data_IF_083662436635
#
_entry.id   IF_083662436635
#
_cell.length_a   1.000
_cell.length_b   1.000
_cell.length_c   1.000
_cell.angle_alpha   90.00
_cell.angle_beta   90.00
_cell.angle_gamma   90.00
#
_symmetry.space_group_name_H-M   'P 1'
#
loop_
_entity.id
_entity.type
_entity.pdbx_description
1 polymer ?
#
# COMPACT_ATOMS: atom_id res chain seq x y z
N UNK A 1 0.65 -21.03 -6.34
CA UNK A 1 1.45 -22.31 -7.21
C UNK A 1 1.30 -23.27 -6.40
N UNK A 2 1.67 -23.90 -5.65
CA UNK A 2 1.25 -25.57 -4.96
C UNK A 2 0.17 -25.62 -4.93
N UNK A 3 -0.91 -25.07 -4.82
CA UNK A 3 -1.96 -25.52 -4.18
C UNK A 3 -2.99 -25.57 -5.46
N UNK A 4 -2.21 -24.99 -6.29
CA UNK A 4 -3.14 -24.91 -7.82
C UNK A 4 -2.65 -26.66 -8.59
N UNK A 5 -1.04 -26.30 -8.35
CA UNK A 5 -0.80 -27.64 -8.96
C UNK A 5 -1.36 -28.92 -8.27
N UNK A 6 -1.29 -28.34 -6.83
CA UNK A 6 -1.74 -30.32 -6.05
C UNK A 6 -3.49 -30.25 -7.01
N UNK A 7 -4.48 -29.32 -7.00
CA UNK A 7 -5.69 -29.27 -7.41
C UNK A 7 -5.23 -30.03 -8.73
N UNK A 8 -4.64 -29.97 -9.37
CA UNK A 8 -4.83 -30.51 -11.02
C UNK A 8 -3.89 -31.62 -10.94
N UNK A 9 -3.23 -31.89 -10.00
CA UNK A 9 -2.58 -33.41 -9.54
C UNK A 9 -4.16 -34.31 -9.29
N UNK A 10 -4.39 -33.59 -8.64
CA UNK A 10 -5.71 -34.36 -7.26
C UNK A 10 -6.95 -35.00 -8.71
N UNK A 11 -6.75 -34.00 -9.78
CA UNK A 11 -8.02 -34.04 -10.81
C UNK A 11 -9.10 -33.39 -10.62
N UNK A 12 -9.33 -32.34 -9.86
CA UNK A 12 -10.48 -31.46 -9.58
C UNK A 12 -10.40 -30.33 -10.48
N UNK A 13 -8.70 -30.22 -11.21
CA UNK A 13 -8.65 -28.88 -11.88
C UNK A 13 -8.47 -29.33 -13.57
N UNK A 14 -8.74 -29.24 -14.49
CA UNK A 14 -8.33 -29.31 -15.84
C UNK A 14 -7.16 -28.99 -15.95
N UNK A 15 -5.82 -29.09 -16.72
CA UNK A 15 -4.39 -28.68 -16.58
C UNK A 15 -4.80 -27.75 -17.73
N UNK A 16 -5.47 -27.34 -18.54
CA UNK A 16 -5.81 -25.62 -18.93
C UNK A 16 -6.30 -24.90 -17.97
N UNK A 17 -6.65 -25.26 -16.80
CA UNK A 17 -7.44 -23.91 -15.84
C UNK A 17 -6.36 -23.72 -14.85
N UNK A 18 -5.42 -25.12 -14.63
CA UNK A 18 -4.02 -24.42 -13.28
C UNK A 18 -3.45 -23.76 -14.07
N UNK A 19 -3.30 -23.44 -14.95
CA UNK A 19 -1.83 -22.21 -15.67
C UNK A 19 -2.87 -20.88 -15.97
N UNK A 20 -4.24 -21.20 -16.31
CA UNK A 20 -5.12 -20.11 -17.27
C UNK A 20 -4.62 -18.68 -16.38
N UNK A 21 -4.67 -18.64 -14.96
CA UNK A 21 -4.30 -17.76 -13.95
C UNK A 21 -3.63 -16.75 -14.68
N UNK A 22 -2.05 -17.59 -14.72
CA UNK A 22 -0.93 -17.07 -15.40
C UNK A 22 -0.93 -16.11 -16.52
N UNK A 23 -1.98 -16.76 -17.43
CA UNK A 23 -2.02 -15.77 -19.29
C UNK A 23 -3.19 -14.86 -18.59
N UNK A 24 -3.71 -14.40 -17.47
CA UNK A 24 -4.76 -13.04 -17.08
C UNK A 24 -3.94 -11.57 -17.52
N UNK A 25 -4.36 -11.01 -17.80
CA UNK A 25 -3.87 -9.60 -18.37
C UNK A 25 -3.10 -9.24 -16.89
N UNK A 26 -4.28 -9.24 -15.76
CA UNK A 26 -4.33 -8.56 -14.33
C UNK A 26 -3.42 -9.50 -13.51
N UNK A 27 -3.16 -10.71 -13.76
CA UNK A 27 -2.01 -10.95 -12.84
C UNK A 27 -0.53 -10.31 -13.46
N UNK A 28 -0.44 -10.35 -15.09
CA UNK A 28 0.83 -10.27 -15.83
C UNK A 28 1.55 -9.03 -15.06
N UNK A 29 0.31 -7.70 -14.98
CA UNK A 29 -0.16 -6.36 -14.86
C UNK A 29 0.26 -6.29 -13.53
N UNK A 30 0.04 -7.27 -12.55
CA UNK A 30 0.38 -6.99 -10.62
C UNK A 30 1.84 -7.57 -10.75
N UNK A 31 2.35 -8.69 -11.36
CA UNK A 31 3.55 -9.14 -11.27
C UNK A 31 4.77 -7.97 -11.82
N UNK A 32 4.48 -7.43 -13.05
CA UNK A 32 5.38 -6.09 -13.05
C UNK A 32 5.31 -4.91 -12.62
N UNK A 33 4.34 -4.64 -11.68
CA UNK A 33 3.95 -3.71 -10.54
C UNK A 33 5.03 -4.10 -9.48
N UNK A 34 4.82 -5.05 -9.26
CA UNK A 34 5.65 -6.00 -7.93
C UNK A 34 7.03 -5.58 -8.27
N UNK A 35 7.67 -5.83 -9.31
CA UNK A 35 9.06 -6.07 -9.58
C UNK A 35 9.39 -4.49 -9.73
N UNK A 36 8.61 -3.42 -10.49
CA UNK A 36 8.71 -2.22 -10.30
C UNK A 36 8.98 -1.44 -8.86
N UNK A 37 7.77 -1.71 -7.83
CA UNK A 37 7.50 -1.47 -6.28
C UNK A 37 9.06 -2.35 -5.78
N UNK A 38 9.46 -3.18 -5.63
CA UNK A 38 10.33 -4.08 -5.30
C UNK A 38 11.84 -3.15 -5.59
N UNK A 39 11.94 -2.70 -6.79
CA UNK A 39 13.22 -2.29 -7.56
C UNK A 39 12.91 -0.38 -6.65
N UNK A 40 12.55 -0.11 -6.36
CA UNK A 40 12.14 1.34 -6.42
C UNK A 40 12.21 1.18 -4.46
N UNK A 41 12.48 0.10 -3.97
CA UNK A 41 13.22 -0.47 -2.39
C UNK A 41 14.23 -0.16 -1.99
N UNK A 42 14.40 -1.29 -3.36
CA UNK A 42 16.15 -2.12 -2.97
C UNK A 42 17.15 -0.68 -4.02
N UNK A 43 16.53 0.36 -4.34
CA UNK A 43 17.11 1.25 -4.89
C UNK A 43 17.33 2.80 -3.80
N UNK A 44 16.62 2.55 -2.69
CA UNK A 44 16.55 3.30 -1.64
C UNK A 44 15.32 4.44 -1.90
N UNK A 45 15.24 4.40 -3.04
CA UNK A 45 14.01 5.94 -3.52
C UNK A 45 13.25 6.06 -2.94
N UNK A 46 12.48 4.91 -2.03
CA UNK A 46 11.41 4.94 -1.29
C UNK A 46 11.64 5.76 -0.02
N UNK A 47 12.80 5.64 0.37
CA UNK A 47 13.71 5.98 1.75
C UNK A 47 13.53 7.37 1.57
N UNK A 48 14.55 7.24 0.38
CA UNK A 48 14.94 9.15 0.34
C UNK A 48 13.88 10.01 -0.28
N UNK A 49 12.90 9.21 -0.18
CA UNK A 49 11.54 9.84 -0.84
C UNK A 49 11.19 10.57 1.14
N UNK A 50 11.03 9.56 1.62
CA UNK A 50 10.34 9.45 3.02
C UNK A 50 11.49 10.63 3.91
N UNK A 51 12.56 10.25 3.73
CA UNK A 51 13.18 11.46 4.44
C UNK A 51 13.67 12.53 4.48
N UNK A 52 13.18 12.60 2.93
CA UNK A 52 13.05 14.64 1.88
C UNK A 52 11.87 15.00 2.74
N UNK A 53 10.60 14.24 2.97
CA UNK A 53 9.40 14.82 3.52
C UNK A 53 9.33 15.17 4.72
N UNK A 54 9.84 14.28 5.76
CA UNK A 54 10.09 14.53 6.86
C UNK A 54 10.98 15.23 7.38
N UNK A 55 11.93 15.59 7.13
CA UNK A 55 12.96 17.09 7.25
C UNK A 55 12.65 18.28 6.74
N UNK A 56 11.57 18.16 5.98
CA UNK A 56 10.33 19.07 5.54
C UNK A 56 9.60 19.24 6.63
N UNK A 57 8.67 18.51 7.15
CA UNK A 57 7.99 18.63 8.35
C UNK A 57 8.44 19.40 9.81
N UNK A 58 9.67 18.90 9.58
CA UNK A 58 10.06 19.63 11.35
C UNK A 58 10.19 18.65 12.25
N UNK A 59 10.34 18.94 13.50
CA UNK A 59 10.31 18.20 14.93
C UNK A 59 8.63 18.47 15.45
N UNK A 60 8.20 19.18 14.82
CA UNK A 60 6.57 18.94 15.44
C UNK A 60 5.23 17.86 15.56
N UNK A 61 5.20 17.38 15.91
CA UNK A 61 4.35 15.65 15.85
C UNK A 61 3.13 16.08 14.80
N UNK A 62 2.53 16.99 15.30
CA UNK A 62 1.34 17.41 13.96
C UNK A 62 1.69 17.02 12.65
N UNK A 63 2.83 17.65 12.49
CA UNK A 63 3.03 18.30 10.85
C UNK A 63 3.75 17.26 10.68
N UNK A 64 4.56 16.60 10.99
CA UNK A 64 5.58 15.25 11.25
C UNK A 64 4.46 14.01 10.80
N UNK A 65 3.78 13.51 11.87
CA UNK A 65 2.69 12.79 11.63
C UNK A 65 1.88 12.63 10.14
N UNK A 66 1.46 13.88 9.65
CA UNK A 66 0.65 14.55 8.53
C UNK A 66 1.63 13.94 7.53
N UNK A 67 3.16 14.80 7.50
CA UNK A 67 3.69 14.46 6.53
C UNK A 67 4.14 12.79 6.39
N UNK A 68 4.17 11.91 7.19
CA UNK A 68 4.69 10.67 7.33
C UNK A 68 3.37 10.17 6.68
N UNK A 69 2.19 10.12 6.51
CA UNK A 69 0.83 9.83 6.43
C UNK A 69 0.94 9.84 5.11
N UNK A 70 1.08 11.10 4.42
CA UNK A 70 0.95 11.66 2.97
C UNK A 70 2.04 10.61 2.10
N UNK A 71 3.32 10.49 2.36
CA UNK A 71 4.48 9.95 1.94
C UNK A 71 4.30 8.25 1.69
N UNK A 72 3.63 7.90 3.10
CA UNK A 72 3.07 6.67 2.91
C UNK A 72 1.67 6.37 2.02
N UNK A 73 0.76 6.90 2.00
CA UNK A 73 -0.12 7.00 1.33
C UNK A 73 -0.08 7.00 -0.33
N UNK A 74 1.05 8.10 -0.76
CA UNK A 74 1.45 7.90 -2.33
C UNK A 74 2.36 6.60 -2.45
N UNK A 75 3.02 6.33 -1.26
CA UNK A 75 4.03 5.13 -1.74
C UNK A 75 3.32 3.31 -1.98
N UNK A 76 2.36 3.72 -0.89
CA UNK A 76 1.44 2.56 -0.81
C UNK A 76 0.40 2.49 -1.95
N UNK A 77 0.24 3.60 -2.79
CA UNK A 77 -0.68 3.81 -3.86
C UNK A 77 -0.36 2.68 -5.10
N UNK A 78 1.35 3.21 -5.07
CA UNK A 78 2.29 2.31 -6.20
C UNK A 78 2.50 0.86 -5.72
N UNK A 79 2.82 1.00 -4.97
CA UNK A 79 3.32 -0.39 -3.83
C UNK A 79 2.29 -1.04 -3.26
N UNK A 80 3.19 -2.52 -2.72
CA UNK A 80 2.20 -3.27 -1.45
C UNK A 80 2.63 -2.60 -0.24
N UNK A 81 1.05 -2.41 0.55
CA UNK A 81 0.79 -2.15 2.10
C UNK A 81 2.11 -2.35 2.99
N UNK A 82 2.13 -3.68 2.49
CA UNK A 82 2.89 -4.59 3.59
C UNK A 82 4.28 -4.15 3.29
N UNK A 83 5.11 -4.01 2.11
CA UNK A 83 6.39 -3.39 1.63
C UNK A 83 6.63 -2.09 2.10
N UNK A 84 5.69 -1.19 2.03
CA UNK A 84 5.59 0.44 2.19
C UNK A 84 6.13 0.35 3.67
N UNK A 85 5.37 -0.15 4.63
CA UNK A 85 5.62 -0.10 5.78
C UNK A 85 7.09 -0.50 6.36
N UNK A 86 7.25 -1.62 5.90
CA UNK A 86 8.86 -2.32 6.51
C UNK A 86 9.74 -1.88 5.72
N UNK A 87 9.67 -0.62 4.49
CA UNK A 87 10.69 0.01 4.42
C UNK A 87 10.97 1.49 5.34
N UNK A 88 9.36 2.10 5.44
CA UNK A 88 9.39 3.49 6.43
C UNK A 88 9.64 3.27 7.36
N UNK A 89 9.31 1.66 8.45
CA UNK A 89 9.37 1.81 9.45
C UNK A 89 10.49 2.43 10.56
N UNK A 90 11.77 1.52 9.59
CA UNK A 90 12.89 1.94 10.37
C UNK A 90 13.21 3.54 10.72
N UNK A 91 13.06 4.37 9.11
CA UNK A 91 12.95 5.45 8.99
C UNK A 91 12.56 6.38 9.97
N UNK A 92 11.34 5.79 10.04
CA UNK A 92 10.67 6.93 11.12
C UNK A 92 11.10 6.56 12.73
N UNK A 93 11.26 5.27 12.80
CA UNK A 93 12.19 5.33 14.17
C UNK A 93 13.14 5.34 14.25
N UNK A 94 14.36 5.79 13.58
CA UNK A 94 15.25 6.67 13.31
C UNK A 94 14.54 7.83 13.60
N UNK A 95 13.81 8.85 13.00
CA UNK A 95 13.51 9.95 13.26
C UNK A 95 13.02 10.17 14.54
N UNK A 96 11.92 9.44 14.84
CA UNK A 96 11.36 9.43 16.50
C UNK A 96 12.34 9.72 17.41
N UNK A 97 13.38 8.92 17.32
CA UNK A 97 14.12 8.88 18.25
C UNK A 97 15.24 10.27 18.13
N UNK A 98 15.35 10.80 17.28
CA UNK A 98 16.61 12.07 16.89
C UNK A 98 15.60 13.19 17.81
N UNK A 99 14.22 13.23 17.69
CA UNK A 99 13.16 14.04 17.99
C UNK A 99 12.97 13.85 19.24
N UNK A 100 13.30 12.33 19.61
CA UNK A 100 12.92 12.79 21.63
C UNK A 100 11.08 12.21 21.27
N UNK A 101 10.32 11.80 20.62
CA UNK A 101 8.99 11.48 19.79
C UNK A 101 8.79 9.51 20.15
N UNK A 102 8.14 9.33 20.81
CA UNK A 102 7.50 7.93 20.97
C UNK A 102 7.52 7.57 19.73
N UNK A 103 7.69 6.05 19.24
CA UNK A 103 7.88 5.49 17.75
C UNK A 103 6.20 4.84 17.64
N UNK A 104 6.22 4.65 18.61
CA UNK A 104 4.05 4.09 18.72
C UNK A 104 3.41 5.11 18.33
N UNK A 105 3.69 6.89 18.20
CA UNK A 105 2.77 7.24 18.45
C UNK A 105 2.23 7.65 16.54
N UNK A 106 3.31 7.39 15.79
CA UNK A 106 4.29 7.40 14.36
C UNK A 106 3.63 6.65 13.78
N UNK A 107 4.00 4.92 14.21
CA UNK A 107 3.81 3.65 13.96
C UNK A 107 2.65 3.44 13.36
N UNK A 108 1.26 3.58 14.09
CA UNK A 108 0.20 3.61 13.84
C UNK A 108 -0.55 4.21 12.70
N UNK A 109 -0.11 5.61 12.79
CA UNK A 109 -0.68 6.40 11.63
C UNK A 109 0.17 5.47 10.40
N UNK A 110 1.20 5.25 10.63
CA UNK A 110 2.05 4.97 9.30
C UNK A 110 1.29 3.61 8.53
N UNK A 111 0.93 2.83 9.71
CA UNK A 111 0.07 1.45 9.09
C UNK A 111 -1.54 1.77 8.24
N UNK A 112 -1.87 2.65 9.15
CA UNK A 112 -3.52 3.50 8.74
C UNK A 112 -2.96 3.75 7.05
N UNK A 113 -2.18 4.75 7.21
CA UNK A 113 -1.70 5.73 6.28
C UNK A 113 -1.54 4.56 4.68
N UNK A 114 -0.60 3.52 4.98
CA UNK A 114 -0.33 2.39 4.31
C UNK A 114 -1.62 1.79 3.47
N UNK A 115 -2.79 1.14 4.80
CA UNK A 115 -3.72 0.78 4.03
C UNK A 115 -4.68 1.62 3.26
N UNK A 116 -4.92 2.94 3.41
CA UNK A 116 -5.83 3.67 2.84
C UNK A 116 -4.93 4.08 1.61
N UNK A 117 -3.59 4.13 1.39
CA UNK A 117 -3.44 4.41 0.21
C UNK A 117 -3.47 3.27 -0.85
N UNK A 118 -3.05 1.99 -0.46
CA UNK A 118 -3.68 1.03 -0.86
C UNK A 118 -4.59 1.01 -1.64
N UNK A 119 -5.69 1.51 -1.31
CA UNK A 119 -7.20 1.82 -1.91
C UNK A 119 -7.12 2.78 -2.88
N UNK A 120 -6.49 3.37 -3.55
CA UNK A 120 -6.26 4.83 -4.50
C UNK A 120 -6.27 3.97 -5.97
N UNK A 121 -5.77 3.01 -6.02
CA UNK A 121 -4.92 2.46 -7.46
C UNK A 121 -5.58 0.44 -7.06
N UNK A 122 -5.93 -0.04 -8.47
CA UNK A 122 -5.80 -1.00 -9.10
C UNK A 122 -5.48 -1.91 -7.69
N UNK A 123 -3.73 -1.99 -8.17
CA UNK A 123 -2.71 -2.39 -7.82
C UNK A 123 -2.11 -1.84 -6.37
N UNK A 124 -2.72 -0.89 -5.53
CA UNK A 124 -1.81 -0.81 -4.19
C UNK A 124 -2.23 -1.85 -3.13
N UNK A 125 -3.79 -2.73 -3.39
CA UNK A 125 -3.89 -4.07 -2.32
C UNK A 125 -4.24 -5.11 -3.25
N UNK A 126 -3.76 -6.23 -2.93
CA UNK A 126 -4.60 -7.46 -3.52
C UNK A 126 -6.34 -7.95 -3.88
N UNK A 127 -7.34 -7.29 -2.99
CA UNK A 127 -8.73 -7.34 -2.92
C UNK A 127 -8.97 -6.84 -4.30
N UNK A 128 -8.38 -5.29 -4.70
CA UNK A 128 -8.53 -4.91 -5.86
C UNK A 128 -8.51 -5.25 -7.11
N UNK A 129 -7.26 -6.10 -7.15
CA UNK A 129 -7.07 -7.20 -8.71
C UNK A 129 -8.21 -7.81 -8.46
N UNK A 130 -8.67 -8.75 -7.32
CA UNK A 130 -9.45 -10.16 -7.59
C UNK A 130 -10.67 -9.56 -7.43
N UNK A 131 -11.11 -8.49 -7.28
CA UNK A 131 -12.47 -7.70 -7.61
C UNK A 131 -12.51 -7.78 -8.99
N UNK A 132 -11.24 -7.00 -9.30
CA UNK A 132 -11.43 -6.30 -10.92
C UNK A 132 -11.53 -7.76 -11.84
N UNK A 133 -10.95 -8.97 -11.37
CA UNK A 133 -10.75 -10.19 -12.18
C UNK A 133 -11.78 -11.51 -12.11
N UNK A 134 -12.64 -11.02 -11.20
CA UNK A 134 -13.74 -11.50 -11.16
C UNK A 134 -14.87 -10.87 -12.14
N UNK A 135 -15.11 -9.19 -11.89
CA UNK A 135 -16.00 -8.84 -13.00
C UNK A 135 -15.64 -9.03 -14.43
N UNK A 136 -14.36 -9.24 -14.78
CA UNK A 136 -13.65 -9.68 -15.96
C UNK A 136 -14.41 -11.28 -16.28
N UNK A 137 -13.93 -12.42 -14.96
CA UNK A 137 -14.75 -13.29 -16.09
C UNK A 137 -15.97 -13.90 -15.49
N UNK A 138 -16.64 -12.91 -15.29
CA UNK A 138 -18.34 -12.87 -15.20
C UNK A 138 -18.49 -11.64 -16.58
N UNK A 139 -17.80 -11.21 -17.31
CA UNK A 139 -17.93 -10.85 -18.78
C UNK A 139 -19.08 -9.10 -18.56
N UNK A 140 -18.67 -8.72 -17.02
CA UNK A 140 -19.20 -7.32 -16.57
C UNK A 140 -17.93 -6.15 -16.82
N UNK A 141 -18.65 -4.80 -16.68
CA UNK A 141 -17.49 -3.76 -16.39
C UNK A 141 -16.75 -3.75 -15.80
N UNK A 142 -15.15 -4.10 -15.89
CA UNK A 142 -14.12 -3.99 -14.91
C UNK A 142 -13.62 -2.76 -14.45
N UNK A 143 -13.32 -2.55 -13.17
CA UNK A 143 -12.75 -1.27 -12.63
C UNK A 143 -11.38 -0.59 -13.91
N UNK A 144 -11.28 0.55 -14.02
CA UNK A 144 -9.81 1.32 -14.40
C UNK A 144 -8.57 1.23 -13.33
N UNK A 145 -7.85 1.79 -13.85
CA UNK A 145 -6.26 1.56 -13.49
C UNK A 145 -6.60 2.35 -11.40
N UNK A 146 -7.30 3.97 -12.10
CA UNK A 146 -7.57 4.72 -11.23
C UNK A 146 -9.31 5.10 -10.63
N UNK A 147 -9.78 4.10 -11.10
CA UNK A 147 -11.13 4.38 -10.78
C UNK A 147 -11.40 4.05 -9.07
N UNK A 148 -10.42 3.15 -8.19
CA UNK A 148 -10.35 3.29 -7.28
C UNK A 148 -9.81 4.46 -6.85
N UNK A 149 -9.44 5.35 -7.20
CA UNK A 149 -9.05 6.57 -6.52
C UNK A 149 -10.05 7.46 -6.26
N UNK A 150 -11.66 7.54 -7.05
CA UNK A 150 -12.53 8.09 -6.78
C UNK A 150 -13.45 8.05 -5.43
N UNK A 151 -12.53 7.10 -4.26
CA UNK A 151 -13.32 6.70 -3.04
C UNK A 151 -12.11 6.70 -2.20
N UNK A 152 -10.54 6.33 -2.41
CA UNK A 152 -9.50 5.99 -2.09
C UNK A 152 -8.74 7.87 -1.69
N UNK A 153 -9.12 8.47 -2.53
CA UNK A 153 -8.54 9.63 -2.11
C UNK A 153 -8.92 10.89 -1.19
N UNK A 154 -10.94 10.94 -1.31
CA UNK A 154 -11.72 11.18 -0.41
C UNK A 154 -11.08 10.65 1.01
N UNK A 155 -11.25 9.36 0.97
CA UNK A 155 -10.71 8.44 2.17
C UNK A 155 -9.30 9.37 2.91
N UNK A 156 -8.61 8.74 2.20
CA UNK A 156 -7.47 9.19 2.76
C UNK A 156 -7.16 10.89 3.26
N UNK A 157 -7.70 11.58 2.40
CA UNK A 157 -7.89 12.82 3.12
C UNK A 157 -8.65 13.21 4.39
N UNK A 158 -9.74 12.30 4.49
CA UNK A 158 -10.36 12.07 5.82
C UNK A 158 -9.54 11.70 7.01
N UNK A 159 -8.52 10.84 6.65
CA UNK A 159 -8.29 10.35 7.74
C UNK A 159 -6.59 10.97 7.85
N UNK A 160 -6.17 11.46 6.63
CA UNK A 160 -4.88 12.26 7.00
C UNK A 160 -5.17 13.79 8.02
N UNK A 161 -6.58 14.37 8.12
CA UNK A 161 -6.92 15.32 8.99
C UNK A 161 -7.61 14.66 10.22
N UNK A 162 -8.03 13.61 10.12
CA UNK A 162 -8.82 13.00 11.48
C UNK A 162 -7.75 12.29 12.42
N UNK A 163 -6.43 12.03 11.97
CA UNK A 163 -5.59 11.17 12.56
C UNK A 163 -4.72 11.48 13.83
N UNK A 164 -3.99 12.97 13.10
CA UNK A 164 -3.15 14.09 13.78
C UNK A 164 -4.04 14.40 14.84
N UNK A 165 -5.38 14.89 14.89
CA UNK A 165 -6.30 15.47 15.69
C UNK A 165 -6.75 14.56 16.93
N UNK A 166 -6.39 13.19 15.97
CA UNK A 166 -7.50 12.49 17.36
C UNK A 166 -6.45 11.72 18.36
N UNK A 167 -5.18 11.82 17.78
CA UNK A 167 -3.54 11.24 18.50
C UNK A 167 -3.14 12.33 19.66
N UNK A 168 -3.54 13.21 19.12
CA UNK A 168 -3.21 14.74 19.90
C UNK A 168 -4.34 14.92 21.29
N UNK A 169 -5.30 14.74 21.19
CA UNK A 169 -6.33 14.79 21.73
C UNK A 169 -6.58 13.41 22.67
N UNK A 170 -6.92 12.27 22.11
CA UNK A 170 -6.79 11.44 23.06
C UNK A 170 -5.80 10.25 23.51
N UNK A 171 -4.51 11.08 23.76
CA UNK A 171 -3.33 10.74 24.38
C UNK A 171 -2.23 11.52 24.87
N UNK A 172 -3.28 12.97 25.04
CA UNK A 172 -2.79 13.89 26.52
C UNK A 172 -2.65 12.98 28.07
#
# INVERSE_FOLDING_TARGET
>A
MAACTALGILGVLPSKQVYAGLSNSTVVLFGGMFVIGAAMFKTGLAEAIGIAVVKKAGTNQVPLMAAIMLVTIALSAVSSNTGTVACLMPVIIGICQAANISPSKELMPLAIAANVGGTITMIGTPPNVIVTGALSAAGLPTFGFFEFAYIGIPLSIIIVLYTPVSYTHLRA
#
